data_IF_963045121867
#
_entry.id   IF_963045121867
#
_cell.length_a   1.000
_cell.length_b   1.000
_cell.length_c   1.000
_cell.angle_alpha   90.00
_cell.angle_beta   90.00
_cell.angle_gamma   90.00
#
_symmetry.space_group_name_H-M   'P 1'
#
loop_
_entity.id
_entity.type
_entity.pdbx_description
1 polymer ?
#
# COMPACT_ATOMS: atom_id res chain seq x y z
N UNK A 1 77.60 -21.65 -19.82
CA UNK A 1 77.67 -21.78 -21.09
C UNK A 1 76.41 -22.01 -21.84
N UNK A 2 75.43 -21.75 -22.68
CA UNK A 2 74.60 -22.24 -23.84
C UNK A 2 73.46 -21.24 -23.56
N UNK A 3 73.69 -20.11 -24.84
CA UNK A 3 72.35 -19.60 -25.26
C UNK A 3 71.20 -20.84 -26.52
N UNK A 4 70.28 -20.33 -26.33
CA UNK A 4 69.86 -20.42 -28.04
C UNK A 4 68.28 -20.15 -27.74
N UNK A 5 68.04 -18.64 -28.37
CA UNK A 5 66.81 -18.11 -28.57
C UNK A 5 65.82 -19.15 -29.36
N UNK A 6 64.84 -19.25 -30.31
CA UNK A 6 63.66 -19.71 -30.51
C UNK A 6 62.95 -18.88 -30.81
N UNK A 7 62.05 -17.94 -31.38
CA UNK A 7 61.04 -16.98 -31.99
C UNK A 7 60.51 -17.82 -33.33
N UNK A 8 59.00 -18.14 -32.81
CA UNK A 8 57.83 -18.95 -33.70
C UNK A 8 56.71 -18.25 -33.62
N UNK A 9 56.58 -17.52 -34.10
CA UNK A 9 55.09 -16.70 -34.54
C UNK A 9 54.27 -17.55 -35.09
N UNK A 10 53.24 -17.72 -35.25
CA UNK A 10 51.84 -18.57 -35.77
C UNK A 10 51.00 -17.32 -35.82
N UNK A 11 50.63 -16.59 -36.70
CA UNK A 11 49.13 -16.06 -36.44
C UNK A 11 47.92 -17.03 -37.45
N UNK A 12 47.37 -17.41 -37.05
CA UNK A 12 45.90 -17.53 -38.05
C UNK A 12 44.51 -17.09 -37.32
N UNK A 13 44.05 -16.23 -38.54
CA UNK A 13 42.70 -15.66 -38.13
C UNK A 13 41.97 -16.69 -38.50
N UNK A 14 40.90 -16.39 -37.75
CA UNK A 14 39.19 -16.19 -38.65
C UNK A 14 38.25 -16.73 -37.19
N UNK A 15 37.20 -15.94 -36.69
CA UNK A 15 36.18 -16.00 -35.72
C UNK A 15 35.23 -17.18 -35.52
N UNK A 16 34.91 -17.02 -34.13
CA UNK A 16 33.28 -17.65 -34.05
C UNK A 16 33.19 -16.70 -32.78
N UNK A 17 31.96 -15.78 -32.89
CA UNK A 17 30.54 -16.06 -31.89
C UNK A 17 30.84 -15.49 -30.43
N UNK A 18 30.80 -14.19 -30.80
CA UNK A 18 29.92 -13.77 -29.13
C UNK A 18 28.62 -14.95 -29.06
N UNK A 19 28.48 -15.79 -28.44
CA UNK A 19 27.58 -16.31 -27.73
C UNK A 19 27.00 -15.20 -26.51
N UNK A 20 25.51 -14.59 -27.04
CA UNK A 20 25.31 -13.63 -26.11
C UNK A 20 24.48 -14.54 -25.25
N UNK A 21 25.02 -15.24 -23.93
CA UNK A 21 24.70 -15.62 -22.72
C UNK A 21 23.59 -14.94 -21.95
N UNK A 22 22.42 -14.83 -22.64
CA UNK A 22 20.94 -14.43 -22.06
C UNK A 22 21.00 -15.02 -20.32
N UNK A 23 21.44 -14.00 -19.68
CA UNK A 23 21.45 -13.90 -18.13
C UNK A 23 19.95 -14.39 -17.47
N UNK A 24 19.85 -16.08 -17.47
CA UNK A 24 18.79 -16.10 -16.87
C UNK A 24 18.35 -15.34 -15.42
N UNK A 25 17.61 -14.33 -15.59
CA UNK A 25 17.39 -13.64 -14.12
C UNK A 25 16.63 -14.90 -13.18
N UNK A 26 17.47 -15.45 -12.23
CA UNK A 26 16.84 -15.98 -11.33
C UNK A 26 15.62 -15.45 -10.65
N UNK A 27 14.55 -16.31 -10.75
CA UNK A 27 13.16 -16.28 -10.14
C UNK A 27 13.07 -15.31 -8.80
N UNK A 28 13.16 -14.39 -9.00
CA UNK A 28 12.75 -13.73 -7.38
C UNK A 28 11.45 -14.44 -6.92
N UNK A 29 12.25 -14.94 -5.68
CA UNK A 29 11.63 -16.27 -5.56
C UNK A 29 10.23 -14.72 -4.36
N UNK A 30 9.23 -15.10 -4.17
CA UNK A 30 8.08 -13.91 -4.24
C UNK A 30 8.15 -14.93 -2.64
N UNK A 31 8.42 -13.64 -1.41
CA UNK A 31 8.08 -13.70 0.17
C UNK A 31 7.83 -14.30 0.30
N UNK A 32 7.89 -15.83 0.90
CA UNK A 32 6.82 -16.73 1.63
C UNK A 32 5.99 -15.77 2.47
N UNK A 33 4.77 -15.67 2.67
CA UNK A 33 4.03 -14.72 3.77
C UNK A 33 4.18 -15.73 5.64
N UNK A 34 5.23 -14.64 6.10
CA UNK A 34 5.43 -15.06 7.38
C UNK A 34 3.82 -16.22 8.09
N UNK A 35 3.84 -17.21 8.80
CA UNK A 35 2.42 -17.11 9.55
C UNK A 35 1.62 -15.64 10.34
N UNK A 36 3.31 -15.69 10.68
CA UNK A 36 2.85 -14.12 11.72
C UNK A 36 1.60 -12.73 10.56
N UNK A 37 2.63 -13.05 9.42
CA UNK A 37 1.74 -11.92 8.28
C UNK A 37 0.08 -12.51 8.67
N UNK A 38 -0.26 -13.94 8.34
CA UNK A 38 -1.44 -14.66 8.17
C UNK A 38 -2.43 -13.94 8.95
N UNK A 39 -2.01 -14.24 10.60
CA UNK A 39 -2.65 -13.94 11.80
C UNK A 39 -2.86 -12.72 11.92
N UNK A 40 -1.96 -11.69 11.63
CA UNK A 40 -2.39 -10.54 11.90
C UNK A 40 -3.44 -9.87 11.23
N UNK A 41 -2.76 -9.93 9.82
CA UNK A 41 -4.00 -9.74 8.55
C UNK A 41 -5.55 -10.50 8.79
N UNK A 42 -5.31 -11.76 9.67
CA UNK A 42 -6.93 -12.61 10.24
C UNK A 42 -7.24 -11.49 11.64
N UNK A 43 -6.08 -11.04 12.09
CA UNK A 43 -6.94 -10.62 13.79
C UNK A 43 -7.30 -8.90 12.96
N UNK A 44 -6.61 -7.89 12.05
CA UNK A 44 -7.36 -7.11 11.49
C UNK A 44 -8.86 -7.10 10.46
N UNK A 45 -8.99 -8.23 10.05
CA UNK A 45 -10.35 -8.31 9.54
C UNK A 45 -11.16 -8.74 10.79
N UNK A 46 -11.09 -9.06 12.21
CA UNK A 46 -12.15 -9.50 13.31
C UNK A 46 -13.12 -10.47 12.84
N UNK A 47 -14.02 -10.30 12.66
CA UNK A 47 -15.58 -11.18 12.68
C UNK A 47 -16.03 -10.75 11.23
N UNK A 48 -15.22 -9.93 10.60
CA UNK A 48 -15.37 -9.59 8.99
C UNK A 48 -15.06 -10.81 8.18
N UNK A 49 -15.20 -11.30 7.11
CA UNK A 49 -15.00 -12.22 6.06
C UNK A 49 -15.57 -11.46 4.54
N UNK A 50 -14.55 -12.21 3.41
CA UNK A 50 -14.66 -11.41 2.27
C UNK A 50 -16.41 -12.86 2.08
N UNK A 51 -17.28 -12.28 0.94
CA UNK A 51 -18.21 -12.54 0.50
C UNK A 51 -19.66 -12.48 1.40
N UNK A 52 -18.98 -11.73 2.98
CA UNK A 52 -19.92 -10.77 3.53
C UNK A 52 -21.03 -10.02 2.74
N UNK A 53 -21.85 -9.91 3.07
CA UNK A 53 -23.77 -8.82 2.26
C UNK A 53 -23.05 -7.83 3.69
N UNK A 54 -23.70 -6.69 2.80
CA UNK A 54 -23.54 -4.86 3.29
C UNK A 54 -24.30 -5.57 4.89
N UNK A 55 -25.66 -6.30 4.80
CA UNK A 55 -26.40 -6.44 6.13
C UNK A 55 -25.87 -7.04 6.96
N UNK A 56 -25.15 -7.89 6.74
CA UNK A 56 -24.01 -8.99 7.41
C UNK A 56 -22.89 -8.03 8.07
N UNK A 57 -22.53 -7.28 7.48
CA UNK A 57 -21.08 -6.31 7.74
C UNK A 57 -21.31 -4.88 8.92
N UNK A 58 -23.01 -5.13 8.26
CA UNK A 58 -23.54 -3.67 9.25
C UNK A 58 -24.22 -4.55 10.81
N UNK A 59 -24.79 -5.75 10.59
CA UNK A 59 -25.10 -6.35 11.76
C UNK A 59 -24.02 -6.40 12.95
N UNK A 60 -23.01 -6.72 11.76
CA UNK A 60 -21.46 -6.95 13.10
C UNK A 60 -20.60 -5.64 13.62
N UNK A 61 -21.26 -4.53 12.68
CA UNK A 61 -21.17 -3.29 13.02
C UNK A 61 -21.88 -2.61 14.55
N UNK A 62 -22.79 -3.02 13.92
CA UNK A 62 -23.97 -2.63 15.23
C UNK A 62 -23.68 -3.40 16.13
N UNK A 63 -23.64 -4.66 16.63
CA UNK A 63 -22.95 -5.63 17.86
C UNK A 63 -21.64 -4.72 18.34
N UNK A 64 -20.69 -4.30 17.16
CA UNK A 64 -20.06 -3.32 18.31
C UNK A 64 -20.24 -2.00 19.09
N UNK A 65 -21.07 -1.37 18.04
CA UNK A 65 -21.52 -0.08 18.77
C UNK A 65 -22.22 -0.49 19.94
N UNK A 66 -23.32 -1.24 20.27
CA UNK A 66 -23.98 -1.85 20.77
C UNK A 66 -23.06 -2.45 22.01
N UNK A 67 -22.02 -2.78 22.05
CA UNK A 67 -21.28 -3.37 22.92
C UNK A 67 -20.13 -2.55 23.86
N UNK A 68 -19.72 -1.73 22.65
CA UNK A 68 -19.05 -0.35 23.41
C UNK A 68 -20.20 0.62 24.28
N UNK A 69 -21.16 1.07 23.38
CA UNK A 69 -21.87 1.61 24.40
C UNK A 69 -22.39 0.94 25.88
N UNK A 70 -23.00 -0.61 25.55
CA UNK A 70 -23.04 -1.30 27.32
C UNK A 70 -21.93 -1.21 28.49
N UNK A 71 -20.73 -1.09 28.27
CA UNK A 71 -19.63 -0.98 28.94
C UNK A 71 -19.39 0.16 29.41
N UNK A 72 -20.18 1.67 28.31
CA UNK A 72 -19.95 2.68 29.15
C UNK A 72 -21.32 3.18 30.13
N UNK A 73 -22.35 2.86 29.56
CA UNK A 73 -23.44 2.66 30.45
C UNK A 73 -23.67 1.78 31.88
N UNK A 74 -23.09 0.90 32.24
CA UNK A 74 -22.92 -0.27 33.09
C UNK A 74 -21.28 0.75 34.21
N UNK A 75 -20.47 1.92 33.86
CA UNK A 75 -20.09 2.34 34.50
C UNK A 75 -20.28 3.97 34.73
N UNK A 76 -21.13 4.23 34.76
CA UNK A 76 -21.98 5.10 34.98
C UNK A 76 -23.65 4.98 35.86
N UNK A 77 -23.55 5.54 37.38
CA UNK A 77 -25.46 5.31 37.95
C UNK A 77 -25.96 6.14 37.45
N UNK A 78 -25.51 7.29 37.08
CA UNK A 78 -26.61 8.22 36.91
C UNK A 78 -27.60 7.91 36.14
N UNK A 79 -29.09 7.76 36.23
CA UNK A 79 -30.12 7.32 34.42
C UNK A 79 -30.00 8.60 33.93
N UNK A 80 -30.09 9.87 34.15
CA UNK A 80 -29.83 10.81 32.96
C UNK A 80 -28.83 10.49 31.86
N UNK A 81 -27.90 10.10 32.51
CA UNK A 81 -26.60 9.95 31.66
C UNK A 81 -26.25 8.64 30.94
N UNK A 82 -27.17 7.78 31.54
CA UNK A 82 -27.87 6.32 30.72
C UNK A 82 -28.55 6.62 29.91
N UNK A 83 -29.37 7.34 30.06
CA UNK A 83 -30.70 7.69 28.39
C UNK A 83 -29.83 8.28 27.81
N UNK A 84 -29.00 9.52 27.95
CA UNK A 84 -28.54 10.41 26.81
C UNK A 84 -27.11 9.29 26.44
N UNK A 85 -26.54 8.02 26.92
CA UNK A 85 -25.66 7.28 26.49
C UNK A 85 -26.42 6.33 25.19
N UNK A 86 -27.63 5.63 25.76
CA UNK A 86 -28.54 5.02 24.37
C UNK A 86 -29.02 5.80 23.91
N UNK A 87 -29.31 7.38 23.94
CA UNK A 87 -30.06 8.03 22.65
C UNK A 87 -28.27 7.76 22.10
N UNK A 88 -27.04 8.49 22.35
CA UNK A 88 -25.91 7.88 21.78
C UNK A 88 -25.80 7.22 20.79
N UNK A 89 -26.34 5.90 21.44
CA UNK A 89 -26.12 4.54 20.93
C UNK A 89 -26.65 4.47 19.85
N UNK A 90 -28.37 4.85 19.55
CA UNK A 90 -29.17 4.97 18.61
C UNK A 90 -28.86 5.41 17.42
N UNK A 91 -28.00 6.88 18.08
CA UNK A 91 -27.62 7.59 16.70
C UNK A 91 -26.50 7.49 16.06
N UNK A 92 -25.68 6.78 16.29
CA UNK A 92 -24.33 5.82 16.31
C UNK A 92 -24.92 5.16 15.16
N UNK A 93 -25.81 3.92 15.70
CA UNK A 93 -26.53 3.14 14.91
C UNK A 93 -27.13 3.79 13.56
N UNK A 94 -27.91 4.84 13.51
CA UNK A 94 -28.75 5.83 12.73
C UNK A 94 -27.56 6.19 11.54
N UNK A 95 -26.70 6.34 11.67
CA UNK A 95 -25.49 7.19 11.10
C UNK A 95 -24.85 6.27 10.14
N UNK A 96 -24.64 4.99 11.37
CA UNK A 96 -23.72 3.97 10.22
C UNK A 96 -24.67 3.16 9.25
N UNK A 97 -26.48 3.40 9.49
CA UNK A 97 -26.74 2.97 8.59
C UNK A 97 -27.23 3.92 7.25
N UNK A 98 -27.02 5.03 7.67
CA UNK A 98 -27.01 6.08 6.09
C UNK A 98 -25.73 5.93 5.86
N UNK A 99 -25.11 5.47 6.18
CA UNK A 99 -23.27 5.95 5.55
C UNK A 99 -22.99 4.64 5.06
N UNK A 100 -24.11 4.27 4.45
CA UNK A 100 -24.12 3.02 3.72
C UNK A 100 -24.60 3.48 2.02
N UNK A 101 -23.13 3.08 1.20
CA UNK A 101 -23.54 3.77 -0.06
C UNK A 101 -23.37 3.01 -1.22
N UNK A 102 -24.50 3.13 -2.23
CA UNK A 102 -24.17 2.97 -3.54
C UNK A 102 -23.36 3.92 -4.68
N UNK A 103 -22.82 3.34 -5.66
CA UNK A 103 -22.12 4.26 -6.18
C UNK A 103 -22.59 3.61 -7.71
N UNK A 104 -23.79 4.73 -8.27
CA UNK A 104 -24.41 4.95 -9.04
C UNK A 104 -24.49 5.75 -10.45
N UNK A 105 -23.70 6.46 -9.69
CA UNK A 105 -23.73 7.62 -10.88
C UNK A 105 -23.76 8.93 -10.63
N UNK A 106 -24.47 8.92 -9.48
CA UNK A 106 -24.74 10.49 -8.79
C UNK A 106 -22.86 10.91 -8.07
N UNK A 107 -23.30 12.25 -8.34
CA UNK A 107 -21.79 12.99 -7.35
C UNK A 107 -21.89 12.41 -6.15
N UNK A 108 -20.93 12.36 -5.27
CA UNK A 108 -21.17 12.11 -3.71
C UNK A 108 -20.02 12.50 -3.31
N UNK A 109 -19.74 13.33 -2.10
CA UNK A 109 -18.76 13.60 -1.24
C UNK A 109 -17.57 13.19 -1.07
N UNK A 110 -18.16 11.44 -0.82
CA UNK A 110 -16.52 10.89 -1.38
C UNK A 110 -15.86 10.77 -2.71
N UNK A 111 -16.44 11.54 -3.57
CA UNK A 111 -15.24 11.42 -5.10
C UNK A 111 -14.21 12.49 -5.00
N UNK A 112 -14.02 13.35 -3.85
CA UNK A 112 -12.98 13.84 -3.03
C UNK A 112 -12.26 13.68 -1.98
N UNK A 113 -12.35 12.31 -1.59
CA UNK A 113 -11.98 11.82 -0.25
C UNK A 113 -10.75 10.72 -0.43
N UNK A 114 -10.25 10.67 0.78
CA UNK A 114 -9.08 9.72 0.95
C UNK A 114 -9.53 8.15 0.34
N UNK A 115 -10.97 7.93 -0.10
CA UNK A 115 -11.09 6.70 -1.05
C UNK A 115 -11.42 7.09 -2.50
N UNK A 116 -11.44 8.58 -2.56
CA UNK A 116 -11.51 8.61 -4.41
C UNK A 116 -11.09 7.38 -5.43
N UNK A 117 -9.97 7.04 -5.23
CA UNK A 117 -9.26 6.13 -6.10
C UNK A 117 -9.84 4.74 -5.87
N UNK A 118 -10.36 4.32 -4.92
CA UNK A 118 -10.67 3.38 -4.48
C UNK A 118 -12.26 2.19 -4.86
N UNK A 119 -12.28 3.17 -5.74
CA UNK A 119 -14.54 2.32 -6.28
C UNK A 119 -14.22 3.39 -7.56
N UNK A 120 -15.71 2.67 -8.35
CA UNK A 120 -15.73 3.18 -9.80
C UNK A 120 -17.47 3.49 -9.35
N UNK A 121 -17.86 4.31 -10.11
CA UNK A 121 -19.54 4.58 -10.36
C UNK A 121 -19.90 3.35 -11.43
N UNK A 122 -21.27 3.17 -11.31
CA UNK A 122 -21.68 2.12 -12.32
C UNK A 122 -21.54 0.64 -12.58
N UNK A 123 -20.58 0.32 -11.44
CA UNK A 123 -19.93 -1.00 -11.28
C UNK A 123 -20.63 -2.02 -10.32
N UNK A 124 -21.49 -2.06 -9.97
CA UNK A 124 -22.00 -2.68 -8.63
C UNK A 124 -21.01 -2.27 -7.41
N UNK A 125 -20.82 -1.44 -7.25
CA UNK A 125 -19.59 -0.78 -6.28
C UNK A 125 -20.46 -0.48 -4.97
N UNK A 126 -20.21 -0.63 -3.97
CA UNK A 126 -21.22 0.11 -2.81
C UNK A 126 -20.30 -0.30 -1.35
N UNK A 127 -20.61 0.59 -0.32
CA UNK A 127 -19.67 0.58 0.59
C UNK A 127 -20.41 1.00 2.00
N UNK A 128 -19.94 0.38 3.09
CA UNK A 128 -20.13 1.22 4.41
C UNK A 128 -19.01 2.08 4.81
N UNK A 129 -18.97 2.74 5.62
CA UNK A 129 -18.44 3.89 6.07
C UNK A 129 -18.61 3.79 7.89
N UNK A 130 -17.35 3.80 8.20
CA UNK A 130 -17.57 4.32 9.90
C UNK A 130 -16.54 5.04 10.36
N UNK A 131 -17.09 6.38 10.67
CA UNK A 131 -16.01 7.42 11.20
C UNK A 131 -16.03 7.51 12.53
N UNK A 132 -14.77 7.35 13.33
CA UNK A 132 -14.60 7.53 14.94
C UNK A 132 -13.30 8.24 15.33
N UNK A 133 -13.39 8.82 15.89
CA UNK A 133 -12.66 9.78 16.53
C UNK A 133 -10.94 10.14 15.36
N UNK A 134 -11.59 10.70 14.65
CA UNK A 134 -10.78 11.06 12.89
C UNK A 134 -9.92 9.49 12.31
N UNK A 135 -10.63 8.54 12.82
CA UNK A 135 -10.20 7.20 12.62
C UNK A 135 -11.46 7.01 11.26
N UNK A 136 -10.81 6.51 10.52
CA UNK A 136 -12.57 6.05 9.66
C UNK A 136 -12.37 4.53 8.84
N UNK A 137 -12.94 4.00 8.68
CA UNK A 137 -12.69 2.34 8.12
C UNK A 137 -13.94 2.28 6.81
N UNK A 138 -13.68 1.33 6.33
CA UNK A 138 -14.75 1.48 4.72
C UNK A 138 -14.40 0.00 4.52
N UNK A 139 -16.06 -0.71 3.83
CA UNK A 139 -16.05 -1.75 3.27
C UNK A 139 -16.47 -1.88 2.36
N UNK A 140 -16.01 -2.22 0.95
CA UNK A 140 -16.35 -2.22 0.13
C UNK A 140 -16.99 -3.09 -0.34
N UNK A 141 -18.05 -3.47 -1.13
CA UNK A 141 -18.75 -4.52 -2.03
C UNK A 141 -18.69 -4.45 -3.54
N UNK A 142 -18.65 -5.20 -3.91
CA UNK A 142 -19.00 -6.01 -5.35
C UNK A 142 -20.28 -6.83 -5.43
N UNK A 143 -21.01 -6.42 -6.21
CA UNK A 143 -22.64 -7.24 -6.04
C UNK A 143 -22.98 -7.58 -5.07
N UNK A 144 -23.30 -6.86 -4.05
CA UNK A 144 -23.46 -6.90 -2.53
C UNK A 144 -22.39 -7.85 -1.66
N UNK A 145 -20.99 -8.61 -2.10
CA UNK A 145 -20.19 -9.09 -1.17
C UNK A 145 -19.10 -8.22 -0.95
N UNK A 146 -18.24 -8.63 0.22
CA UNK A 146 -17.29 -7.85 0.59
C UNK A 146 -16.38 -8.50 0.09
N UNK A 147 -15.30 -7.66 -0.35
CA UNK A 147 -14.38 -7.66 -1.24
C UNK A 147 -13.09 -6.83 -0.83
N UNK A 148 -13.43 -6.02 0.04
CA UNK A 148 -12.09 -5.14 0.52
C UNK A 148 -12.82 -4.33 1.72
N UNK A 149 -11.59 -4.00 2.81
CA UNK A 149 -11.50 -3.65 3.74
C UNK A 149 -10.69 -2.35 3.49
N UNK A 150 -10.96 -1.11 4.08
CA UNK A 150 -9.90 0.26 3.88
C UNK A 150 -10.01 0.68 5.23
N UNK A 151 -8.57 0.98 5.88
CA UNK A 151 -8.70 1.88 7.09
C UNK A 151 -7.35 2.92 7.31
N UNK A 152 -8.06 4.10 7.92
CA UNK A 152 -7.45 5.00 7.49
C UNK A 152 -6.60 5.34 8.87
N UNK A 153 -5.59 5.44 9.08
CA UNK A 153 -4.07 5.53 10.10
C UNK A 153 -3.79 6.97 10.32
N UNK A 154 -4.75 8.16 11.03
CA UNK A 154 -4.23 9.77 11.64
C UNK A 154 -2.89 9.45 11.79
N UNK A 155 -1.85 10.18 10.96
CA UNK A 155 -0.83 10.56 11.16
C UNK A 155 -0.32 11.45 12.54
N UNK A 156 -1.17 11.72 13.12
CA UNK A 156 -1.10 12.60 14.51
C UNK A 156 -1.14 11.52 15.22
N UNK A 157 -1.65 10.20 15.57
CA UNK A 157 -1.38 9.11 16.08
C UNK A 157 -0.29 8.37 16.26
N UNK A 158 0.96 9.03 15.04
CA UNK A 158 2.37 8.73 14.61
C UNK A 158 3.44 10.27 14.15
N UNK A 159 2.86 10.57 15.45
CA UNK A 159 4.28 11.69 15.46
C UNK A 159 5.20 11.70 15.05
N UNK A 160 5.85 12.63 14.10
CA UNK A 160 7.50 12.66 13.83
C UNK A 160 7.51 11.70 13.17
N UNK A 161 6.45 10.68 12.42
CA UNK A 161 6.84 9.19 12.04
C UNK A 161 7.27 9.77 10.32
N UNK A 162 8.31 9.44 9.52
CA UNK A 162 7.88 9.51 7.92
C UNK A 162 7.46 8.08 7.49
N UNK A 163 7.08 7.43 6.19
CA UNK A 163 6.97 6.70 5.63
C UNK A 163 7.69 5.86 6.00
N UNK A 164 9.20 5.50 5.72
CA UNK A 164 10.63 4.84 6.29
C UNK A 164 9.79 3.87 8.22
N UNK A 165 9.81 5.23 8.82
CA UNK A 165 9.63 4.98 10.04
C UNK A 165 8.43 3.95 10.44
N UNK A 166 7.24 4.53 9.66
CA UNK A 166 5.77 3.46 9.66
C UNK A 166 5.82 2.21 9.33
N UNK A 167 6.72 2.14 8.24
CA UNK A 167 7.06 0.61 7.30
C UNK A 167 7.61 0.08 8.12
N UNK A 168 9.11 0.29 9.26
CA UNK A 168 9.68 -0.27 9.91
C UNK A 168 8.63 -0.67 11.57
N UNK A 169 7.40 -0.16 11.49
CA UNK A 169 6.42 -0.66 12.72
C UNK A 169 5.54 -1.34 12.25
N UNK A 170 5.37 -1.37 11.17
CA UNK A 170 4.09 -2.34 10.47
C UNK A 170 4.64 -3.29 9.81
N UNK A 171 6.20 -3.73 9.71
CA UNK A 171 7.12 -4.63 9.43
C UNK A 171 7.51 -5.20 10.50
N UNK A 172 7.34 -4.67 11.67
CA UNK A 172 7.10 -5.35 13.18
C UNK A 172 6.02 -6.59 13.55
N UNK A 173 5.05 -5.77 13.17
CA UNK A 173 3.64 -6.40 13.37
C UNK A 173 3.33 -7.80 12.61
N UNK A 174 3.60 -7.22 11.12
CA UNK A 174 3.32 -8.13 9.53
C UNK A 174 4.73 -9.00 9.64
N UNK A 175 5.65 -9.03 9.57
CA UNK A 175 6.98 -8.89 9.14
C UNK A 175 7.16 -8.06 7.63
N UNK A 176 8.20 -8.65 7.17
CA UNK A 176 9.00 -8.08 5.59
C UNK A 176 7.96 -7.77 4.89
N UNK A 177 7.39 -6.40 3.94
CA UNK A 177 7.24 -6.43 3.47
C UNK A 177 7.76 -7.07 2.07
N UNK A 178 6.51 -6.97 0.69
CA UNK A 178 6.87 -6.87 -0.78
C UNK A 178 6.96 -5.65 -0.78
N UNK A 179 7.73 -4.73 -1.96
CA UNK A 179 7.65 -3.30 -2.26
C UNK A 179 7.23 -3.19 -3.13
N UNK A 180 5.89 -2.87 -3.72
CA UNK A 180 5.46 -2.86 -4.87
C UNK A 180 5.29 -1.30 -5.27
N UNK A 181 6.17 -1.37 -6.78
CA UNK A 181 5.99 -0.06 -7.31
C UNK A 181 5.41 0.29 -8.83
N UNK A 182 5.27 1.40 -8.75
CA UNK A 182 4.77 1.62 -10.52
C UNK A 182 5.25 3.11 -10.90
N UNK A 183 5.31 2.72 -12.60
CA UNK A 183 5.52 3.21 -13.10
C UNK A 183 4.90 5.12 -13.08
N UNK A 184 5.11 6.04 -12.83
CA UNK A 184 4.60 7.28 -13.45
C UNK A 184 4.46 7.59 -15.05
N UNK A 185 3.80 8.48 -15.00
CA UNK A 185 3.80 9.16 -16.33
C UNK A 185 4.97 9.61 -16.93
N UNK A 186 5.63 10.15 -16.36
CA UNK A 186 6.99 10.70 -16.29
C UNK A 186 7.98 9.64 -16.44
N UNK A 187 7.95 7.93 -16.31
CA UNK A 187 8.80 7.19 -16.59
C UNK A 187 9.48 6.92 -15.29
N UNK A 188 9.41 7.80 -14.07
CA UNK A 188 10.09 7.35 -13.02
C UNK A 188 9.17 6.33 -11.81
N UNK A 189 9.81 5.66 -11.32
CA UNK A 189 9.18 4.72 -10.87
C UNK A 189 9.05 5.09 -9.17
N UNK A 190 8.11 4.87 -8.68
CA UNK A 190 7.58 5.14 -7.37
C UNK A 190 7.13 4.10 -6.33
N UNK A 191 7.31 4.45 -4.86
CA UNK A 191 6.83 2.89 -4.29
C UNK A 191 5.72 3.15 -3.93
N UNK A 192 4.55 2.61 -4.23
CA UNK A 192 3.46 2.56 -4.64
C UNK A 192 2.44 2.01 -3.04
N UNK A 193 2.90 0.77 -3.01
CA UNK A 193 2.46 0.20 -1.56
C UNK A 193 3.46 -1.09 -1.33
N UNK A 194 3.02 -1.34 -0.23
CA UNK A 194 3.72 -2.24 0.95
C UNK A 194 2.62 -3.30 0.52
N UNK A 195 3.11 -4.79 0.54
CA UNK A 195 2.11 -6.24 0.39
C UNK A 195 2.81 -6.94 1.32
N UNK A 196 1.74 -7.52 1.65
CA UNK A 196 1.94 -8.83 2.45
C UNK A 196 0.92 -9.58 2.20
N UNK A 197 0.91 -10.83 1.92
CA UNK A 197 0.08 -12.19 1.30
C UNK A 197 -0.29 -12.50 2.66
N UNK A 198 -1.68 -12.59 2.58
CA UNK A 198 -2.22 -13.29 3.75
C UNK A 198 -3.06 -14.66 3.36
N UNK A 199 -3.96 -15.38 4.18
CA UNK A 199 -4.28 -16.95 3.81
C UNK A 199 -5.16 -17.08 1.84
N UNK A 200 -4.70 -18.14 1.56
CA UNK A 200 -5.47 -18.02 0.06
C UNK A 200 -5.18 -16.98 -0.66
N UNK A 201 -6.33 -16.34 -0.72
CA UNK A 201 -6.59 -15.06 -1.85
C UNK A 201 -6.27 -13.43 -1.10
N UNK A 202 -6.08 -13.49 0.31
CA UNK A 202 -6.20 -12.04 0.82
C UNK A 202 -4.60 -11.84 0.77
N UNK A 203 -4.78 -10.18 0.30
CA UNK A 203 -3.41 -9.39 0.58
C UNK A 203 -3.81 -7.95 1.23
N UNK A 204 -2.69 -7.96 1.95
CA UNK A 204 -2.86 -6.59 2.66
C UNK A 204 -1.77 -5.59 2.26
N UNK A 205 -2.24 -4.64 1.88
CA UNK A 205 -1.50 -3.03 1.27
C UNK A 205 -1.32 -1.69 2.70
N UNK A 206 -0.10 -1.38 2.79
CA UNK A 206 0.11 -0.34 3.25
C UNK A 206 0.46 0.69 2.25
N UNK A 207 -0.08 1.86 2.26
CA UNK A 207 0.34 3.11 1.60
C UNK A 207 0.26 3.92 2.49
N UNK A 208 0.87 5.47 1.84
CA UNK A 208 1.16 6.63 2.00
C UNK A 208 0.05 7.69 1.31
N UNK A 209 -0.39 7.64 2.43
CA UNK A 209 -1.49 9.20 1.83
C UNK A 209 -1.43 9.98 2.48
N UNK A 210 -0.13 10.64 3.17
CA UNK A 210 0.15 11.94 4.38
C UNK A 210 0.29 13.26 3.61
N UNK A 211 1.05 13.23 2.98
CA UNK A 211 0.76 14.86 2.11
C UNK A 211 -0.60 15.27 1.70
N UNK A 212 -1.33 14.36 0.70
CA UNK A 212 -2.65 14.95 0.90
C UNK A 212 -3.69 15.10 1.57
N UNK A 213 -3.89 13.47 2.56
CA UNK A 213 -4.84 13.26 3.16
C UNK A 213 -4.47 13.14 5.02
N UNK A 214 -3.10 13.50 5.17
CA UNK A 214 -2.57 13.22 6.45
C UNK A 214 -3.04 11.93 7.02
N UNK A 215 -3.37 10.72 6.67
CA UNK A 215 -3.29 9.53 6.96
C UNK A 215 -2.23 8.60 6.43
N UNK A 216 -2.29 7.44 6.84
CA UNK A 216 -1.66 6.10 6.45
C UNK A 216 -2.62 5.47 5.93
N UNK A 217 -2.75 4.33 5.17
CA UNK A 217 -3.75 3.38 4.79
C UNK A 217 -3.46 1.81 5.25
N UNK A 218 -4.37 1.28 5.33
CA UNK A 218 -4.27 -0.46 6.00
C UNK A 218 -5.21 -0.69 4.09
N UNK A 219 -4.76 -1.30 3.51
CA UNK A 219 -6.23 -2.29 2.58
C UNK A 219 -6.09 -3.44 2.68
N UNK A 220 -7.03 -4.36 3.18
CA UNK A 220 -7.12 -5.91 3.10
C UNK A 220 -8.33 -6.20 1.72
N UNK A 221 -7.70 -6.80 0.73
CA UNK A 221 -8.48 -7.43 -0.10
C UNK A 221 -8.76 -8.72 -0.26
N UNK A 222 -9.49 -9.19 -1.32
CA UNK A 222 -9.83 -10.51 -1.65
C UNK A 222 -9.18 -10.62 -3.02
N UNK A 223 -8.03 -10.51 -4.00
CA UNK A 223 -7.09 -10.53 -4.62
C UNK A 223 -7.83 -10.72 -5.90
N UNK A 224 -8.29 -12.09 -5.64
CA UNK A 224 -9.32 -12.47 -6.86
C UNK A 224 -10.39 -12.55 -7.31
N UNK A 225 -11.11 -11.60 -6.23
CA UNK A 225 -12.36 -10.53 -6.26
C UNK A 225 -11.90 -9.54 -6.89
N UNK A 226 -11.05 -8.73 -6.67
CA UNK A 226 -10.46 -7.50 -6.92
C UNK A 226 -9.95 -7.35 -8.75
N UNK A 227 -9.72 -8.24 -8.76
CA UNK A 227 -8.85 -7.96 -10.48
C UNK A 227 -10.45 -8.39 -10.92
N UNK A 228 -11.54 -8.95 -10.47
CA UNK A 228 -13.29 -9.52 -11.51
C UNK A 228 -13.60 -7.69 -11.23
N UNK A 229 -13.33 -7.28 -10.23
CA UNK A 229 -14.05 -5.95 -10.16
C UNK A 229 -12.82 -5.15 -11.07
N UNK A 230 -11.52 -5.09 -11.14
CA UNK A 230 -10.77 -4.49 -12.00
C UNK A 230 -11.33 -4.29 -13.63
N UNK A 231 -11.21 -5.80 -14.22
CA UNK A 231 -12.18 -6.59 -15.19
C UNK A 231 -13.30 -5.49 -15.12
N UNK A 232 -14.67 -5.55 -14.35
CA UNK A 232 -15.52 -5.34 -14.87
C UNK A 232 -15.57 -3.44 -15.06
N UNK A 233 -14.83 -3.16 -14.74
CA UNK A 233 -14.17 -1.16 -14.68
C UNK A 233 -13.95 -0.88 -15.98
N UNK A 234 -12.92 -2.23 -16.18
CA UNK A 234 -12.76 -1.57 -17.94
C UNK A 234 -13.88 -2.32 -18.76
N UNK A 235 -14.57 -3.52 -18.71
CA UNK A 235 -15.39 -3.84 -19.31
C UNK A 235 -16.52 -2.75 -19.73
N UNK A 236 -16.94 -2.32 -18.46
CA UNK A 236 -18.13 -1.03 -18.58
C UNK A 236 -17.57 0.36 -18.80
N UNK A 237 -16.46 0.35 -19.33
CA UNK A 237 -15.39 1.96 -19.72
C UNK A 237 -15.79 2.53 -18.44
N UNK A 238 -15.93 2.29 -17.43
CA UNK A 238 -15.92 3.24 -15.85
C UNK A 238 -14.75 3.55 -15.82
N UNK A 239 -14.34 5.06 -15.65
CA UNK A 239 -13.50 5.36 -14.88
C UNK A 239 -14.11 5.77 -13.29
N UNK A 240 -12.46 5.75 -12.70
CA UNK A 240 -12.24 6.08 -11.22
C UNK A 240 -12.89 7.62 -10.85
N UNK A 241 -13.20 7.73 -9.99
CA UNK A 241 -13.64 9.26 -9.97
C UNK A 241 -11.90 9.62 -9.62
N UNK A 242 -11.85 10.91 -10.34
CA UNK A 242 -10.42 11.76 -10.10
C UNK A 242 -9.61 10.82 -10.71
N UNK A 243 -9.40 9.73 -11.22
CA UNK A 243 -8.40 9.13 -12.10
C UNK A 243 -8.92 9.69 -13.69
N UNK A 244 -7.91 10.38 -14.65
CA UNK A 244 -7.57 10.14 -15.74
C UNK A 244 -7.37 8.94 -16.12
N UNK A 245 -6.87 8.15 -17.24
CA UNK A 245 -7.20 7.29 -17.84
C UNK A 245 -5.74 5.78 -17.25
N UNK A 246 -5.03 6.70 -16.60
CA UNK A 246 -3.99 5.61 -15.86
C UNK A 246 -4.99 5.16 -14.11
N UNK A 247 -4.18 4.07 -13.95
CA UNK A 247 -4.69 3.50 -12.51
C UNK A 247 -4.68 4.05 -11.06
N UNK A 248 -4.38 5.70 -11.39
CA UNK A 248 -3.46 6.53 -10.22
C UNK A 248 -4.40 7.49 -10.58
N UNK A 249 -4.46 7.87 -9.88
CA UNK A 249 -4.93 9.46 -8.72
C UNK A 249 -4.29 11.06 -9.40
N UNK A 250 -4.35 11.34 -10.08
CA UNK A 250 -3.58 12.83 -10.38
C UNK A 250 -3.08 13.22 -8.93
N UNK A 251 -4.06 13.49 -7.92
CA UNK A 251 -3.99 13.91 -6.95
C UNK A 251 -2.99 13.11 -6.24
N UNK A 252 -2.25 11.65 -5.92
CA UNK A 252 -1.79 11.00 -5.22
C UNK A 252 -0.29 11.31 -6.16
N UNK A 253 -0.60 11.50 -7.41
CA UNK A 253 0.59 11.20 -8.87
C UNK A 253 1.21 12.73 -8.46
N UNK A 254 0.75 14.14 -7.58
CA UNK A 254 1.01 15.21 -7.45
C UNK A 254 1.90 15.10 -6.34
N UNK A 255 1.99 14.27 -5.61
CA UNK A 255 2.44 14.10 -4.51
C UNK A 255 3.46 13.09 -3.85
N UNK A 256 3.69 11.59 -4.88
CA UNK A 256 4.74 11.02 -5.28
C UNK A 256 6.06 11.84 -5.78
N UNK A 257 5.42 12.89 -6.67
CA UNK A 257 6.81 13.56 -7.60
C UNK A 257 7.00 14.38 -6.93
N UNK A 258 6.91 14.99 -5.10
CA UNK A 258 6.89 15.97 -4.39
C UNK A 258 8.01 15.16 -2.90
N UNK A 259 8.79 14.21 -3.19
CA UNK A 259 9.59 13.56 -2.53
C UNK A 259 11.33 14.42 -3.07
N UNK A 260 11.85 15.51 -2.81
CA UNK A 260 12.93 16.07 -2.88
C UNK A 260 13.93 14.84 -2.93
N UNK A 261 15.01 15.34 -3.56
CA UNK A 261 16.26 14.69 -4.15
C UNK A 261 17.27 14.00 -3.04
N UNK A 262 17.12 14.12 -1.58
CA UNK A 262 18.45 14.26 -0.62
C UNK A 262 18.68 12.76 -0.31
N UNK A 263 18.69 11.93 -1.66
CA UNK A 263 19.26 10.79 -1.00
C UNK A 263 21.05 11.10 -2.02
N UNK A 264 21.49 11.11 -1.00
CA UNK A 264 22.88 11.47 -1.17
C UNK A 264 23.73 10.74 -2.39
N UNK A 265 24.21 11.75 -3.30
CA UNK A 265 25.20 11.72 -4.26
C UNK A 265 26.39 10.38 -3.65
N UNK A 266 26.59 9.32 -3.49
CA UNK A 266 27.71 8.39 -3.38
C UNK A 266 28.11 8.29 -4.47
N UNK A 267 29.14 9.65 -4.48
CA UNK A 267 30.25 10.07 -5.91
C UNK A 267 31.62 8.14 -5.64
N UNK A 268 31.72 8.19 -6.62
CA UNK A 268 32.86 6.58 -6.28
C UNK A 268 33.90 7.30 -5.68
N UNK A 269 34.42 6.47 -4.52
CA UNK A 269 36.02 6.89 -3.86
C UNK A 269 36.83 7.10 -5.19
N UNK A 270 37.52 8.50 -4.87
CA UNK A 270 39.03 8.20 -5.86
C UNK A 270 39.57 8.29 -4.19
N UNK A 271 40.56 7.02 -4.68
CA UNK A 271 41.39 6.74 -3.83
C UNK A 271 42.76 7.99 -3.32
N UNK A 272 43.22 8.15 -1.98
CA UNK A 272 44.37 8.91 -2.05
C UNK A 272 45.44 8.15 -1.55
N UNK A 273 46.78 8.16 -2.44
CA UNK A 273 47.69 7.85 -1.89
C UNK A 273 48.80 8.99 -2.45
N UNK A 274 49.10 10.02 -1.43
CA UNK A 274 50.39 9.94 -0.86
C UNK A 274 51.79 10.12 -1.35
N UNK A 275 51.89 11.22 -1.94
CA UNK A 275 53.14 12.21 -1.49
C UNK A 275 54.63 11.07 -1.02
N UNK A 276 55.57 11.28 -2.38
CA UNK A 276 56.78 12.45 -1.93
C UNK A 276 57.88 11.59 -1.05
N UNK A 277 59.12 11.47 -2.27
CA UNK A 277 60.44 11.94 -1.57
C UNK A 277 61.10 10.90 -2.58
N UNK A 278 62.17 12.11 -3.90
CA UNK A 278 63.37 12.71 -3.56
C UNK A 278 64.16 13.17 -5.12
N UNK A 279 64.53 14.30 -5.02
CA UNK A 279 65.14 15.44 -5.54
C UNK A 279 66.62 14.61 -6.05
N UNK A 280 67.16 15.20 -7.12
CA UNK A 280 68.28 15.59 -7.63
C UNK A 280 69.28 15.30 -8.43
N UNK A 281 69.75 16.03 -9.72
CA UNK A 281 70.72 16.00 -10.28
C UNK A 281 71.24 14.88 -11.69
N UNK A 282 71.64 15.40 -12.75
CA UNK A 282 71.63 16.31 -13.14
C UNK A 282 72.77 16.01 -14.75
N UNK A 283 72.56 17.36 -15.52
CA UNK A 283 73.76 17.84 -16.67
C UNK A 283 73.78 16.51 -17.54
N UNK A 284 73.65 17.01 -18.88
CA UNK A 284 74.14 16.64 -19.98
C UNK A 284 73.60 15.96 -20.93
#
# INVERSE_FOLDING_TARGET
MFRYSLIITLIFTFGSVFSVQAAKKKPVKKPASSGKAQETIKALMGEFKFGMSKKQVQEILIKGIKKKYAKLIMKVSDDLKKDALRAKMNADIKTLKNNTIEFKGQTLGWDTSIIDDQYAHKNFESMVAVVENEKQSFWFFFNDKLYKTFVTLPKDQYKGYNFAKFQSVIEQAYGKAEEVYVTAVGGETELHHLKWQGTGTTEMWAMDKTDVYGNFVLLVVDNTVYKNVLSSRKDRGVTIPGAGETEINPMVKLVTANQDPNTKKTDPKKDPKKDDKKKKKGRR
#
